data_IF_663493497003
#
_entry.id   IF_663493497003
#
_cell.length_a   1.000
_cell.length_b   1.000
_cell.length_c   1.000
_cell.angle_alpha   90.00
_cell.angle_beta   90.00
_cell.angle_gamma   90.00
#
_symmetry.space_group_name_H-M   'P 1'
#
loop_
_entity.id
_entity.type
_entity.pdbx_description
1 polymer ?
#
# COMPACT_ATOMS: atom_id res chain seq x y z
N UNK A 1 17.97 -17.50 25.66
CA UNK A 1 18.64 -18.63 25.93
C UNK A 1 19.58 -19.20 25.09
N UNK A 2 21.24 -19.41 25.38
CA UNK A 2 22.39 -19.34 24.67
C UNK A 2 22.50 -17.59 23.66
N UNK A 3 23.67 -16.84 24.67
CA UNK A 3 25.08 -16.69 24.95
C UNK A 3 26.25 -17.52 23.68
N UNK A 4 26.76 -16.50 23.41
CA UNK A 4 28.37 -16.71 23.45
C UNK A 4 28.77 -15.25 22.62
N UNK A 5 29.96 -14.36 23.02
CA UNK A 5 30.80 -14.81 23.64
C UNK A 5 31.75 -13.22 23.70
N UNK A 6 31.99 -12.56 23.99
CA UNK A 6 33.11 -11.25 24.41
C UNK A 6 33.96 -11.69 24.49
N UNK A 7 36.00 -11.68 23.75
CA UNK A 7 37.00 -12.02 23.95
C UNK A 7 37.59 -10.46 23.65
N UNK A 8 38.61 -9.93 24.47
CA UNK A 8 39.50 -8.67 25.17
C UNK A 8 40.45 -8.71 23.95
N UNK A 9 40.64 -7.42 24.23
CA UNK A 9 41.94 -6.98 23.70
C UNK A 9 43.37 -7.05 24.10
N UNK A 10 44.22 -7.23 23.47
CA UNK A 10 45.76 -7.42 23.97
C UNK A 10 46.43 -6.63 22.93
N UNK A 11 47.26 -5.64 24.18
CA UNK A 11 48.15 -4.58 24.12
C UNK A 11 49.27 -5.64 22.94
N UNK A 12 50.19 -4.57 22.11
CA UNK A 12 51.56 -4.94 21.93
C UNK A 12 51.46 -3.44 21.83
N UNK A 13 52.96 -2.81 22.75
CA UNK A 13 53.19 -1.71 22.53
C UNK A 13 54.87 -2.14 21.71
N UNK A 14 55.32 -1.48 20.59
CA UNK A 14 56.54 -1.52 20.17
C UNK A 14 56.81 -0.19 19.60
N UNK A 15 58.13 0.52 19.75
CA UNK A 15 58.21 1.62 19.58
C UNK A 15 58.55 2.53 18.35
N UNK A 16 58.48 3.91 18.17
CA UNK A 16 59.61 4.39 17.68
C UNK A 16 59.52 4.59 16.18
N UNK A 17 59.25 5.00 15.31
CA UNK A 17 59.79 5.88 14.02
C UNK A 17 58.91 6.84 13.47
N UNK A 18 59.51 7.64 13.97
CA UNK A 18 58.24 9.33 13.55
C UNK A 18 59.51 9.69 11.81
N UNK A 19 58.10 8.92 11.10
CA UNK A 19 58.17 9.35 9.96
C UNK A 19 57.09 10.26 9.64
N UNK A 20 57.53 11.48 9.30
CA UNK A 20 56.94 13.16 9.30
C UNK A 20 56.36 12.80 7.90
N UNK A 21 55.37 11.98 7.59
CA UNK A 21 54.55 11.36 6.59
C UNK A 21 54.03 12.96 6.28
N UNK A 22 54.00 13.83 5.59
CA UNK A 22 53.32 14.92 5.09
C UNK A 22 51.83 14.03 4.81
N UNK A 23 50.75 14.92 5.20
CA UNK A 23 49.50 14.35 4.50
C UNK A 23 49.25 14.64 3.45
N UNK A 24 49.03 13.96 2.27
CA UNK A 24 48.87 14.02 1.11
C UNK A 24 47.37 14.76 1.23
N UNK A 25 47.08 15.99 1.09
CA UNK A 25 45.87 16.39 1.26
C UNK A 25 44.69 15.82 0.32
N UNK A 26 44.76 14.51 0.56
CA UNK A 26 43.47 13.79 -0.09
C UNK A 26 42.30 14.48 0.37
N UNK A 27 42.05 15.37 -1.04
CA UNK A 27 40.82 16.61 -0.80
C UNK A 27 39.80 15.32 -0.21
N UNK A 28 38.92 15.37 1.00
CA UNK A 28 38.50 14.92 1.14
C UNK A 28 37.10 14.68 0.47
N UNK A 29 36.44 13.81 -0.42
CA UNK A 29 35.48 13.83 -1.64
C UNK A 29 34.42 13.39 -0.83
N UNK A 30 33.36 14.92 -1.06
CA UNK A 30 32.57 14.68 0.07
C UNK A 30 31.46 13.96 -1.23
N UNK A 31 30.78 12.74 -0.50
CA UNK A 31 30.10 11.64 -1.22
C UNK A 31 28.65 12.26 -1.06
N UNK A 32 28.10 12.89 -2.27
CA UNK A 32 27.87 13.69 -2.63
C UNK A 32 26.01 13.38 -2.96
N UNK A 33 26.15 11.86 -3.40
CA UNK A 33 24.81 10.85 -3.40
C UNK A 33 24.61 10.69 -2.05
N UNK A 34 25.20 10.19 -1.37
CA UNK A 34 25.02 9.64 -0.07
C UNK A 34 24.15 10.76 0.94
N UNK A 35 25.03 12.08 0.56
CA UNK A 35 24.73 13.30 1.49
C UNK A 35 23.34 13.48 1.10
N UNK A 36 23.21 13.42 -0.34
CA UNK A 36 21.93 14.29 -0.88
C UNK A 36 20.45 13.16 -0.45
N UNK A 37 21.27 11.54 -0.69
CA UNK A 37 19.92 10.75 -0.22
C UNK A 37 19.64 10.76 1.11
N UNK A 38 20.90 11.37 2.33
CA UNK A 38 21.04 11.00 3.58
C UNK A 38 19.54 12.27 3.96
N UNK A 39 19.47 13.51 3.00
CA UNK A 39 18.60 14.57 3.35
C UNK A 39 17.60 14.21 3.04
N UNK A 40 17.16 13.66 2.06
CA UNK A 40 15.54 13.21 1.79
C UNK A 40 15.36 11.95 2.23
N UNK A 41 15.87 10.75 2.87
CA UNK A 41 15.19 10.30 3.88
C UNK A 41 15.15 10.74 5.15
N UNK A 42 15.85 11.64 5.71
CA UNK A 42 15.73 12.39 6.86
C UNK A 42 14.41 13.68 6.62
N UNK A 43 13.54 13.67 5.53
CA UNK A 43 12.77 14.17 4.95
C UNK A 43 12.82 15.90 4.75
N UNK A 44 14.20 16.37 4.96
CA UNK A 44 15.17 17.64 4.13
C UNK A 44 15.14 17.98 3.22
N UNK A 45 13.86 18.04 2.14
CA UNK A 45 14.14 18.21 0.99
C UNK A 45 14.09 19.68 0.64
N UNK A 46 13.95 20.59 1.32
CA UNK A 46 14.36 22.34 1.01
C UNK A 46 15.81 22.01 1.35
N UNK A 47 16.52 21.46 1.87
CA UNK A 47 17.88 21.48 2.22
C UNK A 47 18.74 20.68 0.96
N UNK A 48 17.87 19.38 0.32
CA UNK A 48 17.94 18.60 -0.42
C UNK A 48 18.13 19.50 -2.04
N UNK A 49 16.74 20.19 -2.10
CA UNK A 49 16.93 21.38 -3.05
C UNK A 49 18.00 22.36 -2.96
N UNK A 50 18.58 22.88 -2.56
CA UNK A 50 19.75 23.83 -2.14
C UNK A 50 21.07 22.76 -1.94
N UNK A 51 21.09 21.73 -1.58
CA UNK A 51 22.65 21.17 -2.40
C UNK A 51 22.71 21.10 -3.50
N UNK A 52 21.64 20.93 -4.05
CA UNK A 52 21.55 20.20 -5.38
C UNK A 52 21.97 21.80 -6.72
N UNK A 53 21.26 22.92 -6.25
CA UNK A 53 21.61 24.06 -6.30
C UNK A 53 22.66 24.84 -6.54
N UNK A 54 23.34 24.26 -4.88
CA UNK A 54 25.11 24.46 -5.12
C UNK A 54 25.59 23.58 -5.43
N UNK A 55 25.45 22.38 -5.72
CA UNK A 55 26.20 21.34 -6.84
C UNK A 55 26.10 21.94 -8.37
N UNK A 56 25.01 22.65 -8.79
CA UNK A 56 24.81 22.77 -10.03
C UNK A 56 26.18 24.11 -10.36
N UNK A 57 26.44 24.32 -9.56
CA UNK A 57 27.47 25.58 -9.84
C UNK A 57 28.68 25.52 -8.99
N UNK A 58 29.01 24.31 -8.09
CA UNK A 58 30.10 23.87 -7.57
C UNK A 58 31.36 23.61 -8.30
N UNK A 59 32.63 23.99 -8.57
CA UNK A 59 33.32 23.57 -9.41
C UNK A 59 33.90 21.89 -8.43
N UNK A 60 33.33 21.69 -7.31
CA UNK A 60 33.61 20.17 -6.42
C UNK A 60 32.85 19.88 -6.62
N UNK A 61 31.18 19.98 -7.63
CA UNK A 61 30.81 18.62 -7.83
C UNK A 61 31.10 17.88 -8.41
N UNK A 62 30.89 16.32 -7.97
CA UNK A 62 30.99 14.98 -8.90
C UNK A 62 30.13 15.26 -10.31
N UNK A 63 31.22 14.79 -11.30
CA UNK A 63 30.60 15.19 -12.85
C UNK A 63 29.62 14.39 -13.11
N UNK A 64 29.72 12.93 -12.53
CA UNK A 64 28.29 11.83 -12.63
C UNK A 64 27.05 12.98 -11.94
N UNK A 65 26.98 13.40 -10.37
CA UNK A 65 26.36 14.26 -9.81
C UNK A 65 25.46 15.75 -11.27
N UNK A 66 26.47 15.98 -11.31
CA UNK A 66 26.03 17.09 -12.85
C UNK A 66 25.68 17.05 -13.73
N UNK A 67 25.79 15.19 -14.29
CA UNK A 67 25.05 14.91 -15.74
C UNK A 67 23.34 14.38 -15.00
N UNK A 68 23.23 14.10 -13.96
CA UNK A 68 22.00 13.55 -13.33
C UNK A 68 21.37 14.77 -12.63
N UNK A 69 21.51 16.05 -12.24
CA UNK A 69 20.96 17.22 -11.88
C UNK A 69 19.47 17.28 -11.90
N UNK A 70 18.87 17.27 -13.22
CA UNK A 70 17.63 17.56 -13.66
C UNK A 70 16.72 16.08 -13.47
N UNK A 71 17.65 15.11 -13.47
CA UNK A 71 16.87 13.93 -12.59
C UNK A 71 16.89 13.77 -11.26
N UNK A 72 17.72 14.37 -10.10
CA UNK A 72 17.52 14.32 -8.59
C UNK A 72 16.99 15.82 -8.63
N UNK A 73 16.96 16.67 -8.91
CA UNK A 73 15.24 17.71 -9.05
C UNK A 73 14.10 17.34 -8.83
N UNK A 74 14.26 16.43 -9.63
CA UNK A 74 12.71 16.29 -10.12
C UNK A 74 12.39 15.06 -9.09
N UNK A 75 13.21 13.91 -8.68
CA UNK A 75 12.79 12.71 -7.84
C UNK A 75 13.29 13.81 -6.19
N UNK A 76 13.89 14.87 -5.73
CA UNK A 76 13.56 15.57 -4.56
C UNK A 76 11.97 16.51 -4.97
N UNK A 77 11.60 16.69 -5.42
CA UNK A 77 9.90 17.22 -5.81
C UNK A 77 9.13 16.46 -5.33
N UNK A 78 9.11 15.16 -5.86
CA UNK A 78 8.10 14.09 -6.16
C UNK A 78 8.36 13.63 -4.98
N UNK A 79 9.27 13.88 -4.14
CA UNK A 79 9.41 13.21 -2.67
C UNK A 79 9.12 14.52 -1.65
N UNK A 80 9.31 15.73 -1.81
CA UNK A 80 8.60 16.80 -1.07
C UNK A 80 7.25 17.10 -0.77
N UNK A 81 6.82 16.86 -2.10
CA UNK A 81 4.93 16.57 -2.38
C UNK A 81 4.71 15.72 -2.15
N UNK A 82 5.08 14.69 -1.95
CA UNK A 82 4.29 13.54 -0.99
C UNK A 82 3.75 13.82 0.52
N UNK A 83 4.55 14.76 0.91
CA UNK A 83 4.79 15.29 2.58
C UNK A 83 4.29 16.98 3.06
N UNK A 84 4.17 17.44 1.56
CA UNK A 84 3.48 18.73 1.42
C UNK A 84 2.02 18.41 1.77
N UNK A 85 1.30 19.50 2.82
CA UNK A 85 -0.40 19.35 3.45
C UNK A 85 -1.02 20.86 2.72
N UNK A 86 -0.42 21.83 2.51
CA UNK A 86 -0.39 22.84 1.48
C UNK A 86 -0.60 22.12 -0.52
N UNK A 87 -2.06 22.41 -0.60
CA UNK A 87 -2.15 21.50 -1.40
C UNK A 87 -1.60 22.54 -3.32
N UNK A 88 -1.41 23.76 -3.36
CA UNK A 88 -0.97 25.14 -4.34
C UNK A 88 0.71 24.35 -3.66
N UNK A 89 1.26 24.49 -3.03
CA UNK A 89 2.80 24.10 -2.75
C UNK A 89 2.94 22.42 -3.45
N UNK A 90 1.99 21.71 -3.23
CA UNK A 90 2.17 20.37 -3.81
C UNK A 90 2.33 20.12 -5.63
N UNK A 91 1.04 20.64 -5.73
CA UNK A 91 0.96 21.00 -6.97
C UNK A 91 2.42 21.96 -7.74
N UNK A 92 2.29 23.04 -7.46
CA UNK A 92 3.66 23.52 -7.93
C UNK A 92 5.27 22.98 -8.14
N UNK A 93 5.35 21.74 -6.58
CA UNK A 93 6.36 21.09 -6.87
C UNK A 93 6.14 20.12 -7.74
N UNK A 94 5.29 19.37 -8.20
CA UNK A 94 4.55 18.30 -9.27
C UNK A 94 4.90 18.84 -10.65
N UNK A 95 4.71 20.36 -10.57
CA UNK A 95 5.28 20.99 -12.33
C UNK A 95 6.46 21.02 -12.72
N UNK A 96 6.96 21.59 -11.52
CA UNK A 96 8.76 21.71 -11.51
C UNK A 96 9.18 20.16 -11.38
N UNK A 97 8.84 19.28 -10.68
CA UNK A 97 9.35 17.90 -10.91
C UNK A 97 9.62 17.58 -12.70
N UNK A 98 8.05 18.20 -13.23
CA UNK A 98 7.63 17.77 -14.37
C UNK A 98 8.52 18.04 -15.46
N UNK A 99 8.89 19.31 -15.04
CA UNK A 99 9.81 20.36 -16.20
C UNK A 99 11.19 19.73 -15.94
N UNK A 100 11.52 18.77 -14.57
CA UNK A 100 12.74 18.80 -14.33
C UNK A 100 13.43 17.08 -14.96
N UNK A 101 12.43 16.26 -14.92
CA UNK A 101 12.38 15.35 -15.70
C UNK A 101 12.12 15.19 -17.34
N UNK A 102 11.79 16.16 -17.59
CA UNK A 102 11.46 16.50 -19.39
C UNK A 102 12.74 17.21 -19.61
N UNK A 103 13.57 17.67 -19.05
CA UNK A 103 14.38 18.72 -19.29
C UNK A 103 15.81 17.66 -18.92
N UNK A 104 15.57 16.44 -17.88
CA UNK A 104 16.76 15.66 -18.27
C UNK A 104 16.57 14.56 -19.08
N UNK A 105 15.56 14.14 -19.66
CA UNK A 105 15.34 13.22 -20.97
C UNK A 105 15.64 13.80 -21.99
N UNK A 106 15.23 14.84 -22.57
CA UNK A 106 15.89 16.11 -23.44
C UNK A 106 17.14 15.66 -23.58
N UNK A 107 17.72 16.30 -22.75
CA UNK A 107 18.89 16.67 -22.67
C UNK A 107 20.29 15.24 -22.58
N UNK A 108 19.46 14.07 -21.91
CA UNK A 108 20.15 12.97 -22.03
C UNK A 108 19.29 11.63 -22.02
N UNK A 109 18.43 11.60 -23.73
CA UNK A 109 17.65 10.44 -23.75
C UNK A 109 18.52 8.82 -23.72
N UNK A 110 19.42 9.26 -23.74
CA UNK A 110 20.46 7.84 -24.01
C UNK A 110 21.23 7.40 -22.43
N UNK A 111 20.93 7.99 -21.22
CA UNK A 111 21.74 8.52 -20.30
C UNK A 111 21.09 6.94 -19.53
N UNK A 112 21.79 6.32 -19.07
CA UNK A 112 21.39 4.62 -17.70
C UNK A 112 20.73 5.13 -17.04
N UNK A 113 20.11 6.17 -16.79
CA UNK A 113 18.51 6.83 -15.79
C UNK A 113 17.61 7.14 -16.70
N UNK A 114 17.27 7.43 -18.16
CA UNK A 114 16.66 7.85 -19.19
C UNK A 114 15.29 7.14 -19.07
N UNK A 115 15.23 5.58 -18.52
CA UNK A 115 13.94 4.70 -18.25
C UNK A 115 13.67 5.10 -16.83
N UNK A 116 14.39 4.69 -16.01
CA UNK A 116 13.94 5.71 -14.73
C UNK A 116 13.57 7.16 -14.81
N UNK A 117 14.37 7.82 -15.69
CA UNK A 117 13.40 9.26 -15.42
C UNK A 117 11.85 9.29 -16.24
N UNK A 118 11.39 8.35 -17.40
CA UNK A 118 10.66 8.36 -17.65
C UNK A 118 9.66 7.37 -16.65
N UNK A 119 9.93 6.33 -16.57
CA UNK A 119 8.83 6.00 -15.15
C UNK A 119 8.82 6.75 -13.84
N UNK A 120 9.86 7.41 -13.40
CA UNK A 120 9.02 8.82 -12.74
C UNK A 120 7.92 9.75 -13.51
N UNK A 121 8.67 10.36 -14.44
CA UNK A 121 7.41 11.19 -15.27
C UNK A 121 6.10 10.48 -15.41
N UNK A 122 5.72 9.24 -15.95
CA UNK A 122 4.86 8.17 -15.86
C UNK A 122 3.93 8.19 -13.96
N UNK A 123 5.18 7.87 -12.94
CA UNK A 123 3.63 8.13 -11.58
C UNK A 123 3.88 9.29 -11.87
N UNK A 124 4.70 10.69 -11.76
CA UNK A 124 4.25 12.11 -11.49
C UNK A 124 3.00 12.54 -11.90
N UNK A 125 2.89 11.93 -13.24
CA UNK A 125 1.84 12.10 -14.40
C UNK A 125 0.46 11.51 -13.37
N UNK A 126 0.69 10.20 -13.04
CA UNK A 126 -0.56 9.98 -11.98
C UNK A 126 -0.39 10.39 -10.82
N UNK A 127 -0.19 10.66 -10.24
CA UNK A 127 -0.13 11.93 -9.01
C UNK A 127 -0.90 13.08 -8.72
N UNK A 128 0.00 13.88 -10.34
CA UNK A 128 -1.09 14.68 -10.75
C UNK A 128 -2.41 14.41 -11.06
N UNK A 129 -3.06 13.40 -11.57
CA UNK A 129 -4.17 13.20 -12.08
C UNK A 129 -4.90 12.54 -10.89
N UNK A 130 -4.35 11.90 -9.86
CA UNK A 130 -4.92 11.77 -8.66
C UNK A 130 -5.42 13.01 -7.81
N UNK A 131 -4.42 14.02 -7.89
CA UNK A 131 -4.74 15.19 -7.53
C UNK A 131 -5.98 16.01 -7.82
N UNK A 132 -6.32 16.14 -9.59
CA UNK A 132 -7.49 16.55 -10.13
C UNK A 132 -8.69 15.75 -9.33
N UNK A 133 -8.46 14.40 -9.24
CA UNK A 133 -9.37 13.89 -8.69
C UNK A 133 -9.84 14.05 -7.29
N UNK A 134 -9.49 14.10 -6.45
CA UNK A 134 -9.53 15.25 -5.41
C UNK A 134 -10.28 16.01 -5.18
N UNK A 135 -9.43 17.19 -6.29
CA UNK A 135 -9.98 18.47 -6.46
C UNK A 135 -11.76 18.46 -7.11
N UNK A 136 -12.21 17.51 -8.24
CA UNK A 136 -13.24 17.44 -8.73
C UNK A 136 -14.14 17.18 -7.44
N UNK A 137 -13.76 16.83 -6.47
CA UNK A 137 -14.92 16.12 -5.20
C UNK A 137 -15.41 17.80 -4.75
N UNK A 138 -14.42 18.52 -4.69
CA UNK A 138 -14.99 20.10 -3.85
C UNK A 138 -15.64 21.20 -5.32
N UNK A 139 -15.38 20.95 -6.50
CA UNK A 139 -15.71 21.90 -7.47
C UNK A 139 -15.10 21.71 -8.83
N UNK A 140 -15.32 22.47 -9.42
CA UNK A 140 -15.28 21.55 -11.25
C UNK A 140 -15.31 20.03 -11.54
N UNK A 141 -15.80 19.34 -11.52
CA UNK A 141 -15.88 18.16 -11.35
C UNK A 141 -15.69 17.45 -12.84
N UNK A 142 -16.39 17.93 -13.82
CA UNK A 142 -16.57 17.66 -15.49
C UNK A 142 -14.72 18.34 -15.59
N UNK A 143 -14.89 19.38 -15.97
CA UNK A 143 -13.25 19.63 -15.99
C UNK A 143 -12.30 18.72 -15.25
N UNK A 144 -11.99 19.22 -14.26
CA UNK A 144 -11.05 17.97 -13.19
C UNK A 144 -11.31 16.68 -13.62
N UNK A 145 -12.19 15.84 -13.61
CA UNK A 145 -12.02 14.67 -14.31
C UNK A 145 -11.77 14.46 -15.80
N UNK A 146 -11.68 15.59 -16.93
CA UNK A 146 -11.00 15.64 -18.20
C UNK A 146 -9.20 15.68 -18.03
N UNK A 147 -9.33 16.98 -17.19
CA UNK A 147 -7.81 17.20 -16.81
C UNK A 147 -6.74 16.21 -15.99
N UNK A 148 -7.83 15.17 -15.55
CA UNK A 148 -7.25 14.00 -14.59
C UNK A 148 -7.25 12.93 -15.85
N UNK A 149 -8.25 12.65 -17.05
CA UNK A 149 -8.19 11.57 -17.59
C UNK A 149 -7.10 11.90 -18.45
N UNK A 150 -6.95 12.55 -19.12
CA UNK A 150 -5.58 13.41 -19.78
C UNK A 150 -4.18 13.16 -19.40
N UNK A 151 -4.18 12.87 -18.17
CA UNK A 151 -2.71 13.06 -17.67
C UNK A 151 -2.70 11.54 -17.37
N UNK A 152 -3.70 10.67 -17.15
CA UNK A 152 -3.49 9.02 -17.44
C UNK A 152 -3.65 8.44 -19.04
N UNK A 153 -4.41 9.11 -19.64
CA UNK A 153 -3.98 8.70 -20.84
C UNK A 153 -2.56 9.46 -21.24
N UNK A 154 -1.73 10.52 -20.86
CA UNK A 154 -0.22 10.61 -21.10
C UNK A 154 0.54 9.80 -20.49
N UNK A 155 0.31 9.06 -19.03
CA UNK A 155 0.92 8.26 -18.49
C UNK A 155 0.94 7.06 -19.38
N UNK A 156 0.21 6.43 -19.77
CA UNK A 156 -0.40 5.21 -20.00
C UNK A 156 0.46 5.47 -21.25
N UNK A 157 0.92 6.20 -22.38
CA UNK A 157 1.43 6.31 -23.48
C UNK A 157 2.99 6.17 -22.93
N UNK A 158 3.18 6.84 -22.06
CA UNK A 158 4.91 6.66 -21.58
C UNK A 158 5.13 5.22 -21.15
N UNK A 159 3.99 4.68 -20.72
CA UNK A 159 4.55 3.19 -19.86
C UNK A 159 4.39 2.34 -21.16
N UNK A 160 3.57 2.15 -22.39
CA UNK A 160 3.31 1.74 -23.37
C UNK A 160 4.75 1.60 -24.39
N UNK A 161 5.17 3.11 -24.14
CA UNK A 161 5.95 3.38 -25.25
C UNK A 161 7.45 2.70 -24.45
N UNK A 162 8.09 3.04 -23.21
CA UNK A 162 8.98 2.53 -22.21
C UNK A 162 8.68 0.84 -22.16
N UNK A 163 7.93 0.51 -21.97
CA UNK A 163 7.61 -1.19 -22.17
C UNK A 163 8.24 -1.83 -23.52
N UNK A 164 7.46 -1.13 -24.77
CA UNK A 164 8.16 -1.65 -25.73
C UNK A 164 9.56 -1.44 -26.15
N UNK A 165 10.32 -0.32 -25.80
CA UNK A 165 11.57 -0.09 -25.96
C UNK A 165 12.32 -0.74 -25.02
N UNK A 166 11.77 -1.27 -23.36
CA UNK A 166 12.51 -2.39 -22.89
C UNK A 166 12.46 -3.74 -23.42
N UNK A 167 11.52 -4.17 -23.99
CA UNK A 167 11.23 -5.42 -24.78
C UNK A 167 11.78 -5.48 -25.49
N UNK A 168 12.03 -4.38 -26.88
CA UNK A 168 13.04 -4.20 -27.67
C UNK A 168 14.61 -4.70 -27.56
N UNK A 169 14.76 -4.06 -26.65
CA UNK A 169 16.64 -3.88 -26.20
C UNK A 169 16.72 -5.58 -25.35
N UNK A 170 15.67 -6.07 -24.51
CA UNK A 170 15.55 -7.62 -24.18
C UNK A 170 15.66 -8.58 -25.49
N UNK A 171 14.91 -8.55 -26.41
CA UNK A 171 14.81 -9.13 -27.34
C UNK A 171 16.56 -9.47 -28.15
N UNK A 172 17.26 -8.30 -27.71
CA UNK A 172 18.25 -8.19 -28.81
C UNK A 172 19.53 -8.76 -28.27
N UNK A 173 19.24 -8.83 -26.76
CA UNK A 173 20.47 -9.84 -25.93
C UNK A 173 20.67 -11.19 -25.96
N UNK A 174 22.14 -11.17 -25.88
CA UNK A 174 22.49 -12.70 -26.42
C UNK A 174 20.97 -14.03 -25.45
N UNK A 175 21.06 -14.94 -26.38
CA UNK A 175 20.22 -15.80 -25.21
C UNK A 175 21.17 -16.92 -24.38
N UNK A 176 22.67 -16.99 -24.89
CA UNK A 176 23.55 -17.53 -23.55
C UNK A 176 24.27 -16.10 -23.13
N UNK A 177 23.80 -16.23 -22.09
CA UNK A 177 25.08 -14.92 -20.74
C UNK A 177 26.32 -15.86 -20.58
N UNK A 178 27.38 -15.26 -20.48
CA UNK A 178 28.53 -15.88 -20.36
C UNK A 178 28.76 -15.69 -18.49
N UNK A 179 28.32 -16.67 -18.05
CA UNK A 179 28.70 -16.95 -16.39
C UNK A 179 29.45 -15.92 -16.12
N UNK A 180 30.90 -15.91 -16.38
CA UNK A 180 32.23 -14.64 -15.76
C UNK A 180 31.44 -13.49 -15.98
N UNK A 181 30.51 -13.12 -16.65
CA UNK A 181 30.28 -11.46 -17.08
C UNK A 181 29.23 -11.16 -15.77
N UNK A 182 29.87 -10.93 -14.90
CA UNK A 182 28.09 -10.18 -13.40
C UNK A 182 27.56 -9.38 -14.06
N UNK A 183 28.52 -7.92 -14.64
CA UNK A 183 27.71 -6.65 -14.95
C UNK A 183 26.64 -7.25 -16.28
N UNK A 184 27.06 -7.96 -16.78
CA UNK A 184 25.94 -8.32 -17.97
C UNK A 184 24.70 -9.05 -17.88
N UNK A 185 25.48 -10.11 -16.51
CA UNK A 185 24.06 -10.58 -15.97
C UNK A 185 23.24 -9.51 -14.91
N UNK A 186 23.83 -8.59 -14.38
CA UNK A 186 22.79 -7.56 -13.63
C UNK A 186 22.05 -6.86 -14.31
N UNK A 187 22.59 -6.37 -15.50
CA UNK A 187 21.81 -5.42 -16.50
C UNK A 187 20.36 -6.10 -17.18
N UNK A 188 20.85 -7.59 -17.72
CA UNK A 188 19.64 -8.28 -18.24
C UNK A 188 18.60 -8.61 -17.03
N UNK A 189 18.93 -8.90 -15.62
CA UNK A 189 18.22 -8.16 -14.53
C UNK A 189 17.24 -7.64 -14.48
N UNK A 190 18.34 -6.10 -14.58
CA UNK A 190 17.57 -4.87 -14.30
C UNK A 190 16.76 -4.32 -15.18
N UNK A 191 17.07 -4.83 -16.84
CA UNK A 191 15.64 -4.97 -18.07
C UNK A 191 14.50 -5.92 -17.58
N UNK A 192 14.88 -7.01 -16.56
CA UNK A 192 13.87 -7.77 -17.38
C UNK A 192 12.50 -7.09 -15.81
N UNK A 193 13.48 -6.70 -14.64
CA UNK A 193 12.63 -6.12 -13.77
C UNK A 193 12.14 -4.47 -13.95
N UNK A 194 12.48 -4.03 -14.95
CA UNK A 194 11.90 -2.89 -15.20
C UNK A 194 10.86 -2.96 -16.35
N UNK A 195 11.19 -4.02 -17.37
CA UNK A 195 9.92 -4.18 -17.68
C UNK A 195 8.78 -5.20 -17.70
N UNK A 196 9.01 -5.77 -16.33
CA UNK A 196 7.68 -6.14 -15.43
C UNK A 196 6.99 -4.96 -14.74
N UNK A 197 7.70 -4.41 -14.12
CA UNK A 197 7.22 -3.04 -13.56
C UNK A 197 6.39 -2.54 -14.21
N UNK A 198 7.07 -1.81 -15.37
CA UNK A 198 6.24 -1.19 -16.33
C UNK A 198 4.94 -1.53 -16.73
N UNK A 199 4.92 -2.55 -17.22
CA UNK A 199 3.92 -3.32 -17.41
C UNK A 199 3.03 -3.35 -16.78
N UNK A 200 3.07 -3.38 -15.42
CA UNK A 200 1.97 -3.12 -13.94
C UNK A 200 1.43 -2.01 -14.09
N UNK A 201 2.27 -0.99 -14.41
CA UNK A 201 2.06 0.08 -14.19
C UNK A 201 1.37 0.53 -15.60
N UNK A 202 1.15 0.37 -16.53
CA UNK A 202 0.49 0.33 -17.53
C UNK A 202 -1.05 -0.12 -17.28
N UNK A 203 -1.04 -1.17 -16.99
CA UNK A 203 -2.04 -1.98 -16.60
C UNK A 203 -2.94 -0.96 -15.69
N UNK A 204 -2.28 -0.33 -14.12
CA UNK A 204 -2.59 -0.01 -13.33
C UNK A 204 -2.95 1.64 -13.82
N UNK A 205 -2.64 2.57 -14.47
CA UNK A 205 -2.87 3.78 -14.67
C UNK A 205 -4.05 3.52 -15.94
N UNK A 206 -4.55 2.02 -16.88
CA UNK A 206 -5.35 2.09 -17.31
C UNK A 206 -6.67 1.88 -16.48
N UNK A 207 -6.28 1.18 -15.67
CA UNK A 207 -7.62 0.36 -14.30
C UNK A 207 -7.94 2.27 -14.25
N UNK A 208 -6.75 2.83 -13.37
CA UNK A 208 -7.09 4.08 -12.62
C UNK A 208 -7.70 4.97 -13.42
N UNK A 209 -7.69 4.75 -14.54
CA UNK A 209 -8.47 5.93 -16.19
C UNK A 209 -9.80 5.89 -16.06
N UNK A 210 -10.49 4.33 -15.64
CA UNK A 210 -11.74 4.38 -15.41
C UNK A 210 -12.39 5.04 -14.79
N UNK A 211 -11.73 5.63 -13.15
CA UNK A 211 -12.38 6.22 -12.50
C UNK A 211 -12.63 8.37 -12.66
N UNK A 212 -12.48 8.20 -13.90
CA UNK A 212 -12.37 9.59 -14.71
C UNK A 212 -13.86 9.64 -15.40
N UNK A 213 -14.80 8.50 -15.70
CA UNK A 213 -15.50 8.26 -16.36
C UNK A 213 -17.07 7.99 -15.68
N UNK A 214 -18.25 8.43 -16.02
CA UNK A 214 -19.11 7.36 -15.29
C UNK A 214 -19.22 6.00 -15.03
N UNK A 215 -19.29 5.88 -13.91
CA UNK A 215 -19.24 4.31 -13.75
C UNK A 215 -20.10 3.49 -14.44
N UNK A 216 -20.27 2.30 -14.97
CA UNK A 216 -20.89 1.98 -16.34
C UNK A 216 -21.03 2.00 -17.26
N UNK A 217 -20.83 3.19 -17.67
CA UNK A 217 -20.62 3.60 -19.05
C UNK A 217 -19.61 2.74 -20.38
N UNK A 218 -20.11 3.32 -21.79
CA UNK A 218 -19.14 2.36 -22.66
C UNK A 218 -17.41 2.18 -22.07
N UNK A 219 -17.07 3.57 -22.29
CA UNK A 219 -16.07 3.85 -21.93
C UNK A 219 -15.38 3.33 -20.44
N UNK A 220 -15.82 3.60 -19.46
CA UNK A 220 -15.36 2.62 -17.88
C UNK A 220 -15.05 1.42 -18.29
N UNK A 221 -16.29 1.03 -19.11
CA UNK A 221 -15.96 -0.58 -19.33
C UNK A 221 -15.02 -1.46 -20.19
N UNK A 222 -14.90 -0.29 -21.45
CA UNK A 222 -13.73 -0.41 -22.08
C UNK A 222 -12.01 -0.54 -21.65
N UNK A 223 -12.36 0.74 -20.63
CA UNK A 223 -10.61 1.09 -19.95
C UNK A 223 -10.84 -0.41 -18.97
N UNK A 224 -12.16 -0.50 -18.46
CA UNK A 224 -11.47 -2.10 -17.30
C UNK A 224 -10.82 -3.37 -17.98
N UNK A 225 -11.46 -3.42 -19.65
CA UNK A 225 -11.79 -4.75 -19.63
C UNK A 225 -9.81 -4.24 -20.68
N UNK A 226 -9.50 -3.30 -21.29
CA UNK A 226 -8.54 -2.93 -21.48
C UNK A 226 -7.54 -3.23 -20.42
N UNK A 227 -7.55 -2.79 -19.19
CA UNK A 227 -6.75 -3.23 -17.93
C UNK A 227 -6.89 -4.61 -17.61
N UNK A 228 -7.91 -5.78 -18.08
CA UNK A 228 -8.05 -7.37 -17.31
C UNK A 228 -7.09 -7.52 -18.31
N UNK A 229 -7.42 -7.22 -19.56
CA UNK A 229 -6.40 -8.49 -21.00
C UNK A 229 -4.99 -7.67 -20.36
N UNK A 230 -4.19 -6.51 -19.76
CA UNK A 230 -3.00 -6.34 -19.64
C UNK A 230 -2.89 -7.23 -18.01
N UNK A 231 -3.67 -7.40 -16.87
CA UNK A 231 -3.37 -7.97 -16.48
C UNK A 231 -2.95 -9.40 -16.55
N UNK A 232 -4.25 -9.96 -17.32
CA UNK A 232 -4.14 -11.30 -17.68
C UNK A 232 -2.86 -11.64 -18.33
N UNK A 233 -2.16 -10.49 -19.35
CA UNK A 233 -0.99 -11.26 -20.19
C UNK A 233 0.27 -10.96 -19.05
N UNK A 234 0.54 -10.38 -17.76
CA UNK A 234 1.08 -10.30 -17.25
C UNK A 234 1.21 -12.12 -16.31
N UNK A 235 -0.04 -12.27 -15.65
CA UNK A 235 0.03 -13.72 -14.81
C UNK A 235 0.30 -14.40 -16.02
N UNK A 236 -0.04 -14.76 -17.32
CA UNK A 236 0.31 -15.86 -18.08
C UNK A 236 1.56 -16.34 -18.02
N UNK A 237 2.79 -15.01 -17.86
CA UNK A 237 4.36 -15.26 -18.14
C UNK A 237 4.55 -14.90 -16.81
N UNK A 238 3.96 -14.76 -15.97
CA UNK A 238 4.82 -14.63 -14.60
C UNK A 238 3.68 -15.28 -13.49
N UNK A 239 3.20 -16.20 -13.81
CA UNK A 239 2.25 -16.89 -12.69
C UNK A 239 2.95 -17.28 -11.45
N UNK A 240 4.30 -17.68 -11.49
CA UNK A 240 4.56 -18.19 -9.89
C UNK A 240 5.46 -16.83 -9.42
N UNK A 241 5.65 -15.97 -9.75
CA UNK A 241 6.32 -14.24 -9.22
C UNK A 241 5.58 -13.98 -8.83
N UNK A 242 6.13 -13.28 -7.57
CA UNK A 242 4.66 -12.09 -6.76
C UNK A 242 4.42 -11.38 -7.40
N UNK A 243 4.99 -10.38 -8.41
CA UNK A 243 4.33 -9.53 -9.96
C UNK A 243 2.98 -10.34 -10.30
N UNK A 244 3.13 -11.84 -11.11
CA UNK A 244 1.98 -12.34 -11.48
C UNK A 244 1.03 -12.48 -10.54
N UNK A 245 1.13 -13.10 -9.04
CA UNK A 245 0.30 -13.20 -8.58
C UNK A 245 -0.39 -11.93 -8.09
N UNK A 246 0.24 -10.39 -8.21
CA UNK A 246 -0.58 -9.31 -7.60
C UNK A 246 -1.26 -8.80 -9.43
N UNK A 247 -0.67 -9.03 -10.57
CA UNK A 247 -1.74 -8.99 -11.77
C UNK A 247 -2.79 -9.74 -11.55
N UNK A 248 -2.59 -11.15 -10.98
CA UNK A 248 -3.82 -11.84 -10.65
C UNK A 248 -4.94 -11.58 -10.01
N UNK A 249 -4.72 -10.50 -9.02
CA UNK A 249 -5.52 -10.46 -7.82
C UNK A 249 -5.98 -9.19 -8.28
N UNK A 250 -5.17 -7.95 -9.25
CA UNK A 250 -5.95 -7.08 -10.23
C UNK A 250 -6.89 -7.21 -10.89
N UNK A 251 -6.75 -8.41 -11.91
CA UNK A 251 -6.96 -8.68 -12.58
C UNK A 251 -8.84 -9.15 -12.09
N UNK A 252 -8.50 -9.99 -11.18
CA UNK A 252 -9.81 -9.89 -10.24
C UNK A 252 -10.69 -8.77 -9.89
N UNK A 253 -9.62 -7.43 -9.29
CA UNK A 253 -10.22 -6.54 -8.81
C UNK A 253 -11.08 -5.87 -10.14
N UNK A 254 -10.85 -6.06 -11.23
CA UNK A 254 -11.16 -4.90 -13.01
C UNK A 254 -12.03 -5.88 -12.91
N UNK A 255 -12.17 -7.24 -13.21
CA UNK A 255 -13.25 -8.48 -13.17
C UNK A 255 -14.45 -7.83 -12.56
N UNK A 256 -14.32 -7.79 -11.45
CA UNK A 256 -15.44 -7.52 -10.03
C UNK A 256 -15.72 -6.06 -11.03
N UNK A 257 -15.12 -5.13 -10.97
CA UNK A 257 -15.80 -3.84 -10.99
C UNK A 257 -16.73 -3.27 -12.53
N UNK A 258 -16.35 -4.85 -13.20
CA UNK A 258 -17.21 -5.31 -14.48
C UNK A 258 -18.62 -5.47 -13.95
N UNK A 259 -18.60 -5.62 -12.63
CA UNK A 259 -20.42 -6.48 -12.40
C UNK A 259 -20.31 -8.13 -12.55
N UNK A 260 -18.74 -8.55 -12.79
CA UNK A 260 -18.37 -10.02 -13.37
C UNK A 260 -17.81 -11.00 -11.86
N UNK A 261 -18.59 -10.65 -10.68
CA UNK A 261 -18.29 -11.08 -9.10
C UNK A 261 -17.38 -12.68 -9.25
N UNK A 262 -18.34 -13.43 -9.74
CA UNK A 262 -18.44 -14.92 -9.94
C UNK A 262 -17.01 -15.16 -10.52
N UNK A 263 -16.23 -14.37 -11.97
CA UNK A 263 -15.47 -14.83 -12.59
C UNK A 263 -13.88 -13.78 -11.26
N UNK A 264 -14.86 -13.02 -10.83
CA UNK A 264 -13.25 -12.44 -9.97
C UNK A 264 -13.32 -13.62 -8.92
N UNK A 265 -14.52 -14.07 -7.99
CA UNK A 265 -14.06 -15.18 -7.12
C UNK A 265 -13.18 -16.20 -7.59
N UNK A 266 -13.33 -16.23 -8.85
CA UNK A 266 -11.99 -18.11 -9.47
C UNK A 266 -10.92 -17.46 -9.17
N UNK A 267 -10.90 -16.00 -9.38
CA UNK A 267 -9.01 -15.51 -9.65
C UNK A 267 -8.62 -15.69 -8.03
N UNK A 268 -9.32 -15.00 -7.50
CA UNK A 268 -9.09 -14.85 -5.60
C UNK A 268 -9.15 -16.65 -5.39
N UNK A 269 -9.94 -16.66 -5.55
CA UNK A 269 -10.00 -18.46 -4.57
C UNK A 269 -8.46 -18.80 -5.16
N UNK A 270 -7.79 -18.97 -6.65
CA UNK A 270 -6.78 -19.48 -6.93
C UNK A 270 -6.03 -18.71 -6.49
N UNK A 271 -6.08 -17.69 -5.94
CA UNK A 271 -4.40 -17.47 -5.20
C UNK A 271 -4.41 -17.67 -3.96
N UNK A 272 -5.83 -17.41 -3.06
CA UNK A 272 -6.02 -18.14 -1.60
C UNK A 272 -5.31 -19.19 -1.18
N UNK A 273 -5.10 -20.57 -2.81
CA UNK A 273 -5.12 -21.66 -2.39
C UNK A 273 -3.26 -21.41 -2.39
N UNK A 274 -2.36 -20.29 -2.97
CA UNK A 274 -1.35 -20.09 -2.66
C UNK A 274 -0.58 -20.68 -1.40
N UNK A 275 0.89 -21.49 -1.61
CA UNK A 275 1.36 -21.23 -0.33
C UNK A 275 1.51 -20.27 0.89
N UNK A 276 1.80 -20.05 2.02
CA UNK A 276 2.13 -18.93 2.87
C UNK A 276 3.32 -18.79 3.15
N UNK A 277 4.20 -19.40 2.07
CA UNK A 277 5.50 -19.42 2.56
C UNK A 277 6.43 -18.95 0.57
N UNK A 278 6.73 -18.25 0.32
CA UNK A 278 7.58 -16.69 1.35
C UNK A 278 6.49 -16.02 1.28
N UNK A 279 6.93 -15.08 3.37
CA UNK A 279 5.84 -14.37 3.31
C UNK A 279 4.75 -13.10 2.14
N UNK A 280 6.03 -12.51 1.56
CA UNK A 280 5.20 -12.46 0.01
C UNK A 280 4.28 -12.49 -0.69
N UNK A 281 3.81 -13.98 -0.57
CA UNK A 281 2.47 -14.55 -0.85
C UNK A 281 1.80 -14.18 0.29
N UNK A 282 1.83 -14.59 1.28
CA UNK A 282 0.81 -14.48 2.44
C UNK A 282 0.53 -12.93 2.60
N UNK A 283 1.31 -12.10 2.39
CA UNK A 283 0.80 -10.92 1.95
C UNK A 283 -0.02 -10.88 0.96
N UNK A 284 0.05 -10.92 -0.51
CA UNK A 284 -1.11 -11.01 -1.09
C UNK A 284 -2.20 -11.61 -1.38
N UNK A 285 -1.92 -12.88 -0.47
CA UNK A 285 -3.19 -13.68 -0.14
C UNK A 285 -4.69 -12.78 1.08
N UNK A 286 -3.76 -12.13 1.67
CA UNK A 286 -3.98 -11.04 2.76
C UNK A 286 -4.93 -9.50 2.30
N UNK A 287 -4.20 -9.47 1.30
CA UNK A 287 -4.90 -8.51 0.18
C UNK A 287 -6.16 -9.08 -0.66
N UNK A 288 -5.54 -9.80 -1.49
CA UNK A 288 -6.94 -10.67 -2.15
C UNK A 288 -7.96 -11.00 -0.92
N UNK A 289 -7.80 -11.53 0.07
CA UNK A 289 -8.78 -11.66 0.71
C UNK A 289 -10.01 -10.78 1.16
N UNK A 290 -9.78 -9.22 0.86
CA UNK A 290 -10.61 -8.46 1.90
C UNK A 290 -11.15 -7.93 0.10
N UNK A 291 -10.52 -8.60 -1.10
CA UNK A 291 -11.11 -8.42 -2.04
C UNK A 291 -12.50 -8.94 -2.56
N UNK A 292 -11.90 -10.50 -2.06
CA UNK A 292 -12.42 -11.88 -2.09
C UNK A 292 -14.14 -11.86 -1.90
N UNK A 293 -13.87 -11.01 -0.43
CA UNK A 293 -15.03 -11.18 0.94
C UNK A 293 -16.25 -9.76 -0.09
N UNK A 294 -15.88 -8.82 -0.78
CA UNK A 294 -16.86 -7.36 -1.21
C UNK A 294 -17.43 -8.70 -2.61
N UNK A 295 -16.69 -9.70 -3.36
CA UNK A 295 -17.01 -10.30 -4.11
C UNK A 295 -17.83 -10.95 -4.22
N UNK A 296 -17.88 -11.62 -2.80
CA UNK A 296 -18.83 -13.20 -2.01
C UNK A 296 -19.43 -12.43 -1.52
N UNK A 297 -20.28 -11.49 -0.84
CA UNK A 297 -20.89 -10.28 -0.22
C UNK A 297 -22.15 -10.10 -1.47
N UNK A 298 -21.35 -9.57 -2.98
CA UNK A 298 -22.42 -9.14 -3.57
C UNK A 298 -22.82 -10.26 -4.52
N UNK A 299 -22.18 -11.47 -4.42
CA UNK A 299 -23.21 -12.60 -4.79
C UNK A 299 -23.96 -13.08 -3.66
N UNK A 300 -24.42 -12.55 -2.50
CA UNK A 300 -24.91 -12.83 -1.90
C UNK A 300 -24.03 -14.64 -0.94
N UNK A 301 -23.14 -14.84 -1.19
CA UNK A 301 -22.12 -16.33 -0.49
C UNK A 301 -21.74 -15.28 0.94
N UNK A 302 -22.49 -15.20 1.98
CA UNK A 302 -22.24 -14.59 2.77
C UNK A 302 -21.80 -15.37 4.07
N UNK A 303 -21.75 -16.65 4.04
CA UNK A 303 -21.63 -18.00 5.09
C UNK A 303 -20.28 -18.07 4.65
N UNK A 304 -19.45 -18.05 3.29
CA UNK A 304 -18.46 -18.44 2.24
C UNK A 304 -17.19 -17.26 2.95
N UNK A 305 -17.69 -16.25 2.77
CA UNK A 305 -17.20 -15.37 2.92
C UNK A 305 -16.81 -14.93 4.61
N UNK A 306 -17.29 -15.46 5.62
CA UNK A 306 -17.17 -15.38 6.74
C UNK A 306 -15.98 -16.63 7.12
N UNK A 307 -16.60 -17.66 6.85
CA UNK A 307 -15.89 -18.87 6.76
C UNK A 307 -14.39 -18.33 7.04
N UNK A 308 -14.04 -18.04 5.34
CA UNK A 308 -12.90 -17.80 4.94
C UNK A 308 -11.86 -16.82 5.78
N UNK A 309 -13.03 -15.79 5.93
CA UNK A 309 -12.34 -14.51 6.76
C UNK A 309 -12.14 -15.16 8.64
N UNK A 310 -12.79 -15.68 8.75
CA UNK A 310 -12.40 -16.55 10.54
C UNK A 310 -11.30 -17.41 10.51
N UNK A 311 -10.84 -18.28 8.79
CA UNK A 311 -10.45 -19.05 9.10
C UNK A 311 -8.88 -18.57 8.76
N UNK A 312 -8.61 -17.82 7.99
CA UNK A 312 -7.52 -16.53 8.05
C UNK A 312 -6.77 -16.07 9.26
N UNK A 313 -8.09 -15.60 9.64
CA UNK A 313 -7.64 -14.76 11.30
C UNK A 313 -7.26 -15.55 12.21
N UNK A 314 -7.80 -17.00 12.43
CA UNK A 314 -7.38 -17.97 13.19
C UNK A 314 -6.15 -17.98 12.73
N UNK A 315 -5.47 -18.21 11.48
CA UNK A 315 -4.02 -18.39 11.36
C UNK A 315 -3.38 -17.08 11.43
N UNK A 316 -3.62 -16.02 12.37
CA UNK A 316 -3.16 -14.84 12.08
C UNK A 316 -1.47 -15.17 13.33
N UNK A 317 -0.19 -14.82 12.64
CA UNK A 317 1.15 -14.97 13.36
C UNK A 317 0.87 -14.09 14.42
N UNK A 318 2.01 -14.08 15.51
CA UNK A 318 1.63 -13.24 16.83
C UNK A 318 2.17 -11.87 16.03
N UNK A 319 2.72 -11.20 15.09
CA UNK A 319 3.58 -10.55 14.83
C UNK A 319 2.33 -9.58 13.79
N UNK A 320 1.12 -10.15 13.12
CA UNK A 320 0.34 -9.36 12.33
C UNK A 320 -0.74 -9.62 12.59
N UNK A 321 -1.27 -10.55 13.89
CA UNK A 321 -2.45 -10.03 14.78
C UNK A 321 -3.00 -8.77 15.04
N UNK A 322 -1.81 -7.65 15.26
CA UNK A 322 -2.05 -6.89 15.57
C UNK A 322 -1.50 -5.34 14.81
N UNK A 323 -1.37 -5.80 13.38
CA UNK A 323 -0.63 -4.91 12.30
C UNK A 323 -2.72 -4.70 11.92
N UNK A 324 -2.03 -3.21 11.21
CA UNK A 324 -3.41 -2.65 10.70
C UNK A 324 -3.99 -3.40 9.45
N UNK A 325 -3.29 -4.09 8.93
CA UNK A 325 -4.23 -5.06 7.70
C UNK A 325 -5.12 -5.97 8.20
N UNK A 326 -4.64 -6.77 9.63
CA UNK A 326 -5.60 -7.51 10.02
C UNK A 326 -6.68 -7.00 11.14
N UNK A 327 -5.91 -5.84 11.57
CA UNK A 327 -7.04 -4.96 11.98
C UNK A 327 -8.37 -4.60 11.33
N UNK A 328 -7.90 -4.03 9.89
CA UNK A 328 -8.94 -4.61 9.29
C UNK A 328 -9.61 -5.50 8.63
N UNK A 329 -9.26 -6.46 8.48
CA UNK A 329 -10.07 -8.09 8.06
C UNK A 329 -11.02 -8.29 9.21
N UNK A 330 -10.28 -7.85 10.37
CA UNK A 330 -10.81 -7.92 11.61
C UNK A 330 -12.67 -7.48 11.57
N UNK A 331 -12.51 -5.95 11.10
CA UNK A 331 -13.50 -5.30 11.16
C UNK A 331 -14.60 -5.19 10.01
N UNK A 332 -13.57 -5.79 8.81
CA UNK A 332 -14.40 -6.31 7.46
C UNK A 332 -15.05 -7.92 7.72
N UNK A 333 -14.66 -8.97 8.79
CA UNK A 333 -15.71 -9.44 9.23
C UNK A 333 -16.57 -9.22 9.63
N UNK A 334 -16.03 -8.83 11.14
CA UNK A 334 -17.39 -7.95 11.91
C UNK A 334 -18.63 -7.06 11.58
N UNK A 335 -18.45 -6.62 10.21
CA UNK A 335 -19.33 -5.91 9.03
C UNK A 335 -19.96 -7.15 8.74
N UNK A 336 -19.27 -7.99 7.89
CA UNK A 336 -19.66 -9.17 7.51
C UNK A 336 -20.88 -9.99 8.03
N UNK A 337 -20.64 -10.13 9.20
CA UNK A 337 -21.25 -10.73 10.47
C UNK A 337 -22.63 -10.12 10.48
N UNK A 338 -22.40 -8.94 10.84
CA UNK A 338 -23.61 -7.77 11.20
C UNK A 338 -24.72 -8.02 9.48
N UNK A 339 -24.28 -7.46 8.72
CA UNK A 339 -24.62 -7.97 7.56
C UNK A 339 -25.82 -8.95 7.11
N UNK A 340 -24.75 -10.18 7.43
CA UNK A 340 -25.58 -11.67 7.00
C UNK A 340 -26.74 -11.87 8.10
N UNK A 341 -26.55 -11.09 9.30
CA UNK A 341 -27.22 -11.26 10.66
C UNK A 341 -28.71 -10.66 10.64
N UNK A 342 -28.49 -9.50 9.67
CA UNK A 342 -29.30 -8.36 9.60
C UNK A 342 -30.25 -8.89 8.06
N UNK A 343 -29.34 -9.55 7.02
CA UNK A 343 -30.18 -10.20 6.29
C UNK A 343 -31.28 -12.06 6.48
N UNK A 344 -30.83 -12.61 7.31
CA UNK A 344 -31.02 -13.71 8.08
C UNK A 344 -32.25 -13.02 9.35
N UNK A 345 -32.24 -12.06 9.79
CA UNK A 345 -33.58 -11.64 10.70
C UNK A 345 -34.34 -10.95 9.71
N UNK A 346 -34.48 -10.08 8.71
CA UNK A 346 -35.22 -9.77 7.32
C UNK A 346 -36.09 -10.94 7.29
N UNK A 347 -35.38 -12.09 6.49
CA UNK A 347 -36.00 -13.65 5.93
C UNK A 347 -36.38 -14.49 7.38
N UNK A 348 -36.24 -14.52 8.40
CA UNK A 348 -36.87 -15.32 9.69
C UNK A 348 -36.11 -14.75 10.87
N UNK A 349 -36.93 -14.12 11.88
CA UNK A 349 -36.37 -12.97 12.71
C UNK A 349 -36.36 -14.01 14.00
N UNK A 350 -36.20 -15.78 13.92
CA UNK A 350 -35.81 -16.84 14.62
C UNK A 350 -34.59 -17.51 14.59
N UNK A 351 -34.19 -16.97 13.39
CA UNK A 351 -33.11 -17.86 12.57
C UNK A 351 -32.44 -18.34 13.39
N UNK A 352 -31.27 -19.35 13.74
CA UNK A 352 -30.46 -19.92 14.94
C UNK A 352 -29.38 -19.20 14.62
N UNK A 353 -29.07 -18.63 13.19
CA UNK A 353 -27.60 -18.32 12.94
C UNK A 353 -27.43 -16.79 13.54
N UNK A 354 -28.29 -16.42 13.76
CA UNK A 354 -28.29 -14.50 13.94
C UNK A 354 -27.54 -14.51 14.84
N UNK A 355 -27.88 -15.11 16.16
CA UNK A 355 -27.29 -15.55 17.92
C UNK A 355 -25.11 -15.24 17.60
N UNK A 356 -24.99 -16.88 16.67
CA UNK A 356 -23.78 -16.60 16.21
C UNK A 356 -22.88 -15.89 15.65
N UNK A 357 -23.77 -15.00 14.65
CA UNK A 357 -23.01 -14.09 14.14
C UNK A 357 -22.89 -12.77 14.25
N UNK A 358 -24.21 -12.35 15.52
CA UNK A 358 -23.92 -10.78 16.64
C UNK A 358 -22.80 -11.49 17.25
N UNK A 359 -22.16 -12.70 17.96
CA UNK A 359 -21.65 -13.13 18.87
C UNK A 359 -19.68 -12.90 17.90
N UNK A 360 -19.88 -13.18 16.19
CA UNK A 360 -18.70 -13.18 16.15
C UNK A 360 -18.16 -11.63 15.74
N UNK A 361 -18.92 -10.92 15.39
CA UNK A 361 -18.46 -9.27 14.83
C UNK A 361 -18.88 -8.93 16.50
N UNK A 362 -19.35 -8.99 17.45
CA UNK A 362 -18.86 -8.82 18.62
C UNK A 362 -17.25 -8.89 19.29
N UNK A 363 -16.71 -10.19 18.75
CA UNK A 363 -15.82 -11.07 18.98
C UNK A 363 -14.62 -10.21 18.72
N UNK A 364 -15.28 -9.74 17.04
CA UNK A 364 -13.88 -8.85 16.75
C UNK A 364 -13.98 -7.79 16.70
N UNK A 365 -14.75 -6.92 16.67
CA UNK A 365 -15.03 -5.68 17.34
C UNK A 365 -14.48 -4.94 18.59
N UNK A 366 -14.32 -6.11 19.80
CA UNK A 366 -13.79 -6.00 20.84
C UNK A 366 -12.30 -5.93 20.58
N UNK A 367 -11.94 -6.86 19.72
CA UNK A 367 -10.44 -6.92 19.59
C UNK A 367 -9.97 -5.47 19.19
N UNK A 368 -10.88 -4.87 17.92
CA UNK A 368 -10.63 -3.99 16.91
C UNK A 368 -10.52 -2.44 18.01
N UNK A 369 -11.32 -2.71 18.84
CA UNK A 369 -11.32 -1.73 19.78
C UNK A 369 -10.10 -1.50 21.33
N UNK A 370 -9.61 -2.67 21.48
CA UNK A 370 -8.54 -2.80 22.69
C UNK A 370 -7.67 -2.31 22.17
N UNK A 371 -7.06 -2.25 20.47
CA UNK A 371 -5.79 -2.02 20.83
C UNK A 371 -5.70 -0.97 19.93
N UNK A 372 -4.52 0.72 20.30
CA UNK A 372 -4.81 1.81 19.64
C UNK A 372 -4.21 1.36 18.29
N UNK A 373 -5.26 1.92 17.75
CA UNK A 373 -5.31 1.87 15.59
C UNK A 373 -6.20 2.43 15.22
N UNK A 374 -6.20 3.33 13.95
CA UNK A 374 -7.09 3.95 13.01
C UNK A 374 -8.42 3.69 13.72
N UNK A 375 -9.22 2.21 13.54
CA UNK A 375 -10.26 1.77 13.36
C UNK A 375 -10.80 1.59 14.72
N UNK A 376 -9.87 2.08 15.79
CA UNK A 376 -10.34 2.05 17.11
C UNK A 376 -11.88 2.68 17.19
N UNK A 377 -11.84 3.87 16.95
CA UNK A 377 -13.57 4.54 17.54
C UNK A 377 -14.31 3.88 16.63
N UNK A 378 -14.33 3.54 15.44
CA UNK A 378 -15.57 2.92 14.39
C UNK A 378 -15.78 1.51 15.20
N UNK A 379 -14.96 0.69 15.52
CA UNK A 379 -14.93 -0.21 16.31
C UNK A 379 -15.90 -0.10 17.43
N UNK A 380 -15.53 0.80 18.20
CA UNK A 380 -16.48 1.08 19.70
C UNK A 380 -17.78 1.67 19.03
N UNK A 381 -18.23 2.25 18.22
CA UNK A 381 -19.53 3.08 17.94
C UNK A 381 -19.91 1.45 17.28
N UNK A 382 -19.46 0.66 16.35
CA UNK A 382 -20.14 -0.85 15.78
C UNK A 382 -20.31 -1.92 16.82
N UNK A 383 -19.44 -1.58 17.68
CA UNK A 383 -19.72 -2.76 19.10
C UNK A 383 -21.12 -2.20 19.93
N UNK A 384 -21.18 -0.71 20.43
CA UNK A 384 -22.63 -0.13 20.91
C UNK A 384 -23.68 -0.30 20.54
N UNK A 385 -23.74 -0.39 18.98
CA UNK A 385 -24.84 -0.59 17.80
C UNK A 385 -25.45 -2.09 17.84
N UNK A 386 -24.48 -3.20 17.97
CA UNK A 386 -24.83 -4.52 17.85
C UNK A 386 -25.10 -4.95 19.42
N UNK A 387 -25.31 -4.27 20.27
CA UNK A 387 -25.28 -4.17 21.80
C UNK A 387 -24.08 -5.06 22.60
N UNK A 388 -23.10 -5.07 22.03
CA UNK A 388 -21.69 -5.44 22.75
C UNK A 388 -21.71 -3.84 24.04
N UNK A 389 -21.07 -4.24 25.14
CA UNK A 389 -20.33 -3.86 25.95
C UNK A 389 -19.35 -4.55 25.96
N UNK A 390 -17.92 -3.78 26.31
CA UNK A 390 -16.85 -3.94 26.93
C UNK A 390 -16.99 -5.28 27.68
N UNK A 391 -16.88 -6.86 27.43
CA UNK A 391 -16.56 -7.66 28.76
C UNK A 391 -15.79 -7.29 30.23
N UNK A 392 -16.72 -6.94 30.99
CA UNK A 392 -16.04 -6.43 32.05
C UNK A 392 -15.71 -7.38 32.65
N UNK A 393 -14.16 -8.31 32.31
CA UNK A 393 -13.39 -9.04 33.09
C UNK A 393 -13.22 -9.01 34.73
N UNK A 394 -14.35 -9.36 35.15
CA UNK A 394 -14.18 -9.03 36.82
C UNK A 394 -12.99 -10.07 37.38
N UNK A 395 -11.77 -10.81 36.56
CA UNK A 395 -10.64 -11.38 37.12
C UNK A 395 -10.02 -10.68 36.20
N UNK A 396 -9.36 -9.26 36.53
CA UNK A 396 -8.08 -8.75 35.74
C UNK A 396 -6.99 -9.33 36.71
N UNK A 397 -6.03 -10.40 36.41
CA UNK A 397 -4.23 -9.55 37.32
C UNK A 397 -4.21 -8.57 37.75
N UNK A 398 -3.89 -8.81 38.62
CA UNK A 398 -2.92 -7.16 39.48
C UNK A 398 -1.59 -7.00 38.67
N UNK A 399 -1.80 -6.08 37.86
CA UNK A 399 -0.39 -5.79 37.22
C UNK A 399 0.52 -5.62 37.62
N UNK A 400 1.98 -6.21 37.46
CA UNK A 400 2.93 -6.30 38.49
C UNK A 400 3.48 -5.71 37.71
N UNK A 401 3.78 -5.07 36.84
CA UNK A 401 4.74 -3.62 36.20
C UNK A 401 4.29 -3.00 35.52
N UNK A 402 4.73 -1.60 35.40
CA UNK A 402 4.17 -0.50 35.11
C UNK A 402 3.55 -0.26 33.71
N UNK A 403 4.42 -1.58 32.69
CA UNK A 403 3.41 -1.20 31.39
C UNK A 403 2.41 -2.18 31.68
N UNK A 404 2.36 -3.23 32.59
CA UNK A 404 0.93 -3.88 32.59
C UNK A 404 0.14 -2.91 33.22
N UNK A 405 0.38 -2.26 33.95
CA UNK A 405 -0.61 -1.14 34.68
C UNK A 405 -1.11 -0.07 33.38
N UNK A 406 -0.01 0.41 32.72
CA UNK A 406 -0.15 1.34 31.71
C UNK A 406 -1.60 0.50 30.48
N UNK A 407 -1.14 -0.49 30.49
CA UNK A 407 -1.98 -1.16 29.25
C UNK A 407 -3.48 -1.60 30.10
N UNK A 408 -3.59 -1.85 30.98
CA UNK A 408 -4.65 -2.14 31.85
C UNK A 408 -5.60 -0.85 32.16
N UNK A 409 -4.66 0.53 32.23
CA UNK A 409 -5.72 1.67 32.79
C UNK A 409 -5.71 2.34 31.31
N UNK A 410 -5.33 2.20 30.04
CA UNK A 410 -6.00 2.17 28.81
C UNK A 410 -7.12 1.27 28.87
N UNK A 411 -7.04 0.34 28.41
CA UNK A 411 -8.13 -0.61 28.47
C UNK A 411 -9.41 -0.34 29.41
N UNK A 412 -9.04 0.04 30.80
CA UNK A 412 -10.32 0.52 31.45
C UNK A 412 -10.69 1.83 30.64
N UNK A 413 -10.19 2.70 30.32
CA UNK A 413 -10.53 4.20 29.88
C UNK A 413 -11.34 3.55 28.43
N UNK A 414 -10.50 2.80 27.81
CA UNK A 414 -11.40 2.24 26.15
C UNK A 414 -12.96 1.83 26.46
N UNK A 415 -12.78 0.87 27.78
CA UNK A 415 -14.11 0.54 28.19
C UNK A 415 -14.94 1.63 28.56
N UNK A 416 -15.20 2.57 29.19
CA UNK A 416 -15.80 3.22 29.77
C UNK A 416 -16.08 4.04 28.42
N UNK A 417 -15.36 4.75 27.29
CA UNK A 417 -15.90 5.06 26.40
C UNK A 417 -16.78 4.43 25.36
N UNK A 418 -16.20 2.67 25.27
CA UNK A 418 -17.77 2.11 24.49
C UNK A 418 -19.03 1.89 25.26
N UNK A 419 -18.98 1.75 26.34
CA UNK A 419 -20.01 2.29 27.32
C UNK A 419 -20.74 3.42 27.59
N UNK A 420 -20.10 4.45 27.38
CA UNK A 420 -20.67 6.06 27.46
C UNK A 420 -20.97 5.35 25.86
N UNK A 421 -20.76 5.24 24.74
CA UNK A 421 -21.20 5.11 23.53
C UNK A 421 -22.43 4.23 23.02
N UNK A 422 -22.55 3.12 24.19
CA UNK A 422 -23.93 2.32 24.49
C UNK A 422 -24.85 3.05 25.06
N UNK A 423 -24.67 4.28 26.08
CA UNK A 423 -25.92 4.59 26.32
C UNK A 423 -25.94 5.45 25.66
N UNK A 424 -25.25 6.22 24.65
CA UNK A 424 -25.51 7.64 23.91
C UNK A 424 -26.62 6.82 22.46
N UNK A 425 -26.89 5.80 22.68
CA UNK A 425 -27.00 4.86 21.10
C UNK A 425 -28.41 3.91 21.66
N UNK A 426 -28.25 3.38 22.83
CA UNK A 426 -29.10 3.15 23.65
C UNK A 426 -30.77 3.11 23.14
N UNK A 427 -31.48 4.95 23.78
CA UNK A 427 -32.74 5.38 22.79
C UNK A 427 -33.13 4.76 21.86
N UNK A 428 -32.20 5.61 20.92
CA UNK A 428 -32.64 5.32 19.16
C UNK A 428 -32.78 3.57 19.15
N UNK A 429 -31.95 2.40 19.62
CA UNK A 429 -32.17 0.87 19.48
C UNK A 429 -33.52 0.70 19.96
N UNK A 430 -33.67 1.14 21.65
CA UNK A 430 -34.80 0.48 22.25
C UNK A 430 -36.66 1.17 21.26
N UNK A 431 -36.44 2.51 20.67
CA UNK A 431 -37.18 2.66 19.49
C UNK A 431 -37.15 1.83 18.60
N UNK A 432 -35.69 1.15 17.64
CA UNK A 432 -36.25 0.22 16.85
C UNK A 432 -36.58 -1.14 17.40
N UNK A 433 -35.66 -1.59 18.16
CA UNK A 433 -36.07 -3.04 18.50
C UNK A 433 -37.70 -3.57 18.93
N UNK A 434 -37.98 -4.45 18.11
CA UNK A 434 -39.61 -4.92 17.93
C UNK A 434 -39.35 -6.21 18.94
N UNK A 435 -38.37 -7.15 19.18
CA UNK A 435 -38.00 -8.50 19.99
C UNK A 435 -38.04 -7.88 21.59
N UNK A 436 -39.60 -8.51 22.00
CA UNK A 436 -39.88 -8.32 23.62
C UNK A 436 -38.57 -8.65 24.39
N UNK A 437 -37.78 -9.60 24.49
CA UNK A 437 -36.93 -9.88 24.72
C UNK A 437 -35.73 -9.38 24.62
N UNK A 438 -35.54 -9.23 23.77
CA UNK A 438 -34.01 -8.29 23.53
C UNK A 438 -34.01 -7.03 24.29
N UNK A 439 -35.67 -6.60 23.54
CA UNK A 439 -35.59 -4.94 24.48
C UNK A 439 -36.10 -4.95 25.83
N UNK A 440 -36.48 -6.14 26.65
CA UNK A 440 -36.15 -6.40 27.98
C UNK A 440 -34.59 -6.78 28.62
N UNK A 441 -33.60 -6.94 27.87
CA UNK A 441 -32.19 -7.42 27.98
C UNK A 441 -31.12 -5.92 27.45
N UNK A 442 -31.83 -4.91 27.16
CA UNK A 442 -31.34 -3.50 26.28
C UNK A 442 -32.03 -2.59 27.61
#
# INVERSE_FOLDING_TARGET
>A
MMRRFFVAAAMLTMSFGSMVAFPASGRAVEPAREFLDALRNAGYHDMASLYLDRMANSPLAPVELKEVLDFERGMTLVQASRSQRDMAIREKQLDEAQSAFDSFLSKRANHKLADAAKSELGNLLVERARVRIEQSKKSNKAQRLGEAKALYDEAFAIYTKLKDDLRARLEKLPRVINDDNTAQKELIEQLRRDYLQVQLLEAAVREETSDTVAEGSDEYKKLLADSEKLYAEIYEKYRTMIAGLYARMYQGRVTQKLGKSKDAISFYVELLEQPDNPDAFRDVKTKTLKLAVEAWRSEGQFAEAIRQFTDWIGKARPNEARNPDYMELRMMLAQLSIDYSNQLKKANPKDEQIAPMLKEAKTQLQFVAKYPNDLQQDARKLLAEVGGGPAVSDERPEPTTFEEAKVAGRETLGELQTAEQVLKVLPARLAKESDAKIKAEL
#
